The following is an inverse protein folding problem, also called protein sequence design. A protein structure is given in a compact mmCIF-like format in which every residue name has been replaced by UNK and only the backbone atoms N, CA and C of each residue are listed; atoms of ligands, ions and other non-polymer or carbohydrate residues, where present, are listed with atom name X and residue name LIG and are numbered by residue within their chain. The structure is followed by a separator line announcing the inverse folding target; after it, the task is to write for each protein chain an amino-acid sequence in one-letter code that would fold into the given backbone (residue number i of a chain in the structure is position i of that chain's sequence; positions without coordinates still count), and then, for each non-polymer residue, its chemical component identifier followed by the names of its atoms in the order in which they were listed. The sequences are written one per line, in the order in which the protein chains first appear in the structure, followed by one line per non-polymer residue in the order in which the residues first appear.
data_IF_096548480535
#
_entry.id   IF_096548480535
#
_cell.length_a   1.000
_cell.length_b   1.000
_cell.length_c   1.000
_cell.angle_alpha   90.00
_cell.angle_beta   90.00
_cell.angle_gamma   90.00
#
_symmetry.space_group_name_H-M   'P 1'
#
loop_
_entity.id
_entity.type
_entity.pdbx_description
1 polymer ?
#
# COMPACT_ATOMS: atom_id res chain seq x y z
N UNK A 1 14.58 -22.27 3.66
CA UNK A 1 14.56 -20.62 3.59
C UNK A 1 14.45 -20.18 4.83
N UNK A 2 15.10 -19.38 5.17
CA UNK A 2 14.63 -19.12 6.88
C UNK A 2 13.73 -18.51 6.81
N UNK A 3 13.30 -18.64 8.01
CA UNK A 3 11.49 -17.64 7.57
C UNK A 3 11.99 -16.03 8.29
N UNK A 4 12.02 -15.23 7.49
CA UNK A 4 12.74 -13.96 7.29
C UNK A 4 11.13 -12.95 8.39
N UNK A 5 11.66 -11.93 8.79
CA UNK A 5 10.92 -11.10 9.52
C UNK A 5 11.00 -9.87 8.75
N UNK A 6 9.95 -9.31 8.64
CA UNK A 6 9.82 -8.26 7.47
C UNK A 6 9.39 -6.73 8.46
N UNK A 7 9.65 -6.09 8.46
CA UNK A 7 9.29 -4.80 8.94
C UNK A 7 8.83 -3.39 7.50
N UNK A 8 7.80 -3.13 8.15
CA UNK A 8 7.09 -1.56 6.98
C UNK A 8 7.26 -0.87 7.81
N UNK A 9 7.84 0.59 7.24
CA UNK A 9 7.39 1.59 7.71
C UNK A 9 6.85 2.45 6.33
N UNK A 10 5.46 3.25 6.88
CA UNK A 10 4.86 4.02 6.00
C UNK A 10 5.35 5.49 5.98
N UNK A 11 4.48 6.49 5.85
CA UNK A 11 4.91 7.98 5.32
C UNK A 11 4.84 8.81 6.51
N UNK A 12 3.84 8.41 7.07
CA UNK A 12 3.84 8.99 8.87
C UNK A 12 4.86 8.57 9.69
N UNK A 13 5.87 7.88 8.80
CA UNK A 13 6.59 6.83 10.24
C UNK A 13 6.10 5.91 10.80
N UNK A 14 4.32 5.44 10.41
CA UNK A 14 3.83 4.14 11.33
C UNK A 14 5.02 2.79 10.38
N UNK A 15 5.38 2.34 12.10
CA UNK A 15 6.06 1.02 11.69
C UNK A 15 4.91 -0.24 12.24
N UNK A 16 5.12 -1.00 11.08
CA UNK A 16 4.50 -2.18 11.18
C UNK A 16 5.45 -3.17 11.29
N UNK A 17 5.99 -3.45 12.67
CA UNK A 17 6.89 -5.08 12.40
C UNK A 17 6.55 -6.59 12.96
N UNK A 18 7.39 -7.36 12.78
CA UNK A 18 7.35 -8.81 13.24
C UNK A 18 6.37 -9.29 12.15
N UNK A 19 6.71 -8.67 11.21
CA UNK A 19 5.68 -9.32 10.07
C UNK A 19 6.19 -10.81 9.47
N UNK A 20 5.57 -11.96 8.79
CA UNK A 20 5.45 -12.71 7.95
C UNK A 20 5.36 -12.44 6.57
N UNK A 21 5.64 -13.41 5.69
CA UNK A 21 5.60 -13.30 4.18
C UNK A 21 4.91 -14.81 3.83
N UNK A 22 3.92 -14.55 3.24
CA UNK A 22 3.68 -15.81 2.54
C UNK A 22 3.04 -15.32 0.67
N UNK A 23 3.48 -16.30 0.31
CA UNK A 23 3.50 -15.42 -1.22
C UNK A 23 3.48 -14.10 -1.00
N UNK A 24 2.36 -12.94 -1.42
CA UNK A 24 2.24 -11.47 -1.43
C UNK A 24 1.61 -11.35 -0.17
N UNK A 25 1.12 -12.27 1.17
CA UNK A 25 0.72 -11.26 2.15
C UNK A 25 1.52 -11.10 3.17
N UNK A 26 1.83 -10.03 3.57
CA UNK A 26 2.06 -9.78 5.14
C UNK A 26 1.40 -10.09 5.93
N UNK A 27 1.69 -10.48 7.08
CA UNK A 27 0.87 -11.63 8.13
C UNK A 27 1.11 -10.25 9.61
N UNK A 28 0.49 -10.07 10.03
CA UNK A 28 0.44 -9.21 11.78
C UNK A 28 0.34 -9.99 12.91
N UNK A 29 0.50 -10.61 13.81
CA UNK A 29 -0.27 -10.81 14.58
C UNK A 29 -0.59 -9.87 15.69
N UNK A 30 -0.03 -8.43 15.44
CA UNK A 30 -0.99 -7.52 16.19
C UNK A 30 -2.17 -6.70 15.45
N UNK A 31 -2.57 -5.75 16.01
CA UNK A 31 -4.25 -5.65 15.02
C UNK A 31 -3.52 -4.50 13.92
N UNK A 32 -4.23 -4.73 13.13
CA UNK A 32 -4.04 -3.91 12.02
C UNK A 32 -5.41 -3.08 11.34
N UNK A 33 -6.01 -1.43 11.38
CA UNK A 33 -7.00 -0.90 11.05
C UNK A 33 -6.65 -1.02 9.70
N UNK A 34 -7.08 -1.09 8.31
CA UNK A 34 -7.25 -0.22 7.35
C UNK A 34 -6.88 0.92 6.95
N UNK A 35 -7.58 1.46 7.89
CA UNK A 35 -6.93 3.13 8.22
C UNK A 35 -5.95 3.40 8.53
N UNK A 36 -4.67 2.63 8.85
CA UNK A 36 -3.19 2.98 8.71
C UNK A 36 -2.67 3.14 7.88
N UNK A 37 -3.01 2.33 6.40
CA UNK A 37 -2.51 2.83 5.28
C UNK A 37 -3.90 4.17 4.57
N UNK A 38 -4.65 4.60 5.17
CA UNK A 38 -5.13 5.86 4.30
C UNK A 38 -4.15 6.69 4.08
N UNK A 39 -3.63 7.70 2.71
CA UNK A 39 -3.11 8.62 2.96
C UNK A 39 -1.33 8.14 3.15
N UNK A 40 -1.17 6.92 3.43
CA UNK A 40 0.33 6.70 4.00
C UNK A 40 0.73 5.98 3.21
N UNK A 41 0.98 4.92 2.09
CA UNK A 41 1.46 4.48 1.72
C UNK A 41 2.33 4.97 0.04
N UNK A 42 2.51 6.48 0.69
CA UNK A 42 2.77 7.54 -0.75
C UNK A 42 4.20 7.21 -0.85
N UNK A 43 5.37 6.62 0.71
CA UNK A 43 6.68 6.02 0.55
C UNK A 43 6.41 5.22 1.48
N UNK A 44 7.06 3.89 1.25
CA UNK A 44 7.26 2.30 2.08
C UNK A 44 8.07 2.03 1.75
N UNK A 45 8.98 1.61 3.40
CA UNK A 45 10.01 1.29 3.37
C UNK A 45 10.27 -0.42 3.57
N UNK A 46 10.31 -1.28 2.97
CA UNK A 46 10.47 -2.83 3.67
C UNK A 46 11.47 -3.16 3.55
N UNK A 47 11.59 -3.86 5.06
CA UNK A 47 12.87 -4.20 5.41
C UNK A 47 12.56 -5.84 5.43
N UNK A 48 13.00 -6.28 4.65
CA UNK A 48 13.09 -7.79 4.78
C UNK A 48 13.96 -8.86 5.97
N UNK A 49 14.24 -8.40 6.57
CA UNK A 49 15.41 -8.23 8.27
C UNK A 49 17.08 -8.47 7.53
N UNK A 50 17.15 -8.15 5.80
CA UNK A 50 18.62 -7.68 6.25
C UNK A 50 18.39 -6.30 5.14
N UNK A 51 17.90 -6.03 4.30
CA UNK A 51 17.83 -5.08 3.35
C UNK A 51 16.52 -3.72 3.41
N UNK A 52 16.88 -2.76 3.25
CA UNK A 52 15.95 -2.07 3.20
C UNK A 52 15.85 -1.54 1.77
N UNK A 53 14.26 -1.80 1.04
CA UNK A 53 13.35 -1.42 -0.16
C UNK A 53 12.44 -0.19 -0.01
N UNK A 54 12.71 1.02 -0.94
CA UNK A 54 12.06 1.59 -0.67
C UNK A 54 11.02 2.00 -2.36
N UNK A 55 9.53 1.55 -2.14
CA UNK A 55 8.92 1.43 -3.03
C UNK A 55 7.94 3.24 -2.12
N UNK A 56 7.76 3.47 -3.90
CA UNK A 56 7.05 5.18 -4.01
C UNK A 56 5.73 4.62 -4.87
N UNK A 57 4.24 5.14 -4.12
CA UNK A 57 3.25 5.03 -4.18
C UNK A 57 2.91 3.84 -4.32
N UNK A 58 2.74 3.03 -2.65
CA UNK A 58 2.02 1.76 -3.23
C UNK A 58 0.45 2.31 -2.44
N UNK A 59 -0.06 0.66 -2.40
CA UNK A 59 -1.64 1.05 -2.14
C UNK A 59 -1.89 -0.06 -1.31
N UNK A 60 -2.85 -0.23 -0.03
CA UNK A 60 -3.65 -1.72 -0.18
C UNK A 60 -4.62 -1.97 -0.59
N UNK A 61 -4.16 -3.31 -1.15
CA UNK A 61 -5.04 -3.73 -1.75
C UNK A 61 -6.01 -4.88 -1.03
N UNK A 62 -5.85 -4.87 0.07
CA UNK A 62 -7.22 -5.82 0.81
C UNK A 62 -6.43 -6.65 2.41
N UNK A 63 -7.19 -6.12 3.20
CA UNK A 63 -6.72 -6.83 4.62
C UNK A 63 -7.74 -7.45 4.93
N UNK A 64 -7.27 -8.76 5.59
CA UNK A 64 -8.06 -9.51 6.26
C UNK A 64 -7.89 -10.14 7.73
N UNK A 65 -8.87 -10.48 8.09
CA UNK A 65 -8.54 -11.09 9.32
C UNK A 65 -8.73 -12.74 9.68
N UNK A 66 -7.87 -13.35 9.84
CA UNK A 66 -7.63 -15.23 9.52
C UNK A 66 -6.96 -15.71 11.04
N UNK A 67 -7.42 -16.43 11.88
CA UNK A 67 -6.88 -17.25 13.09
C UNK A 67 -6.12 -16.09 13.46
N UNK A 68 -6.78 -14.79 14.16
CA UNK A 68 -6.35 -13.97 15.15
C UNK A 68 -5.08 -13.36 14.32
N UNK A 69 -4.49 -13.44 13.36
CA UNK A 69 -3.92 -13.07 12.53
C UNK A 69 -4.03 -11.84 11.82
N UNK A 70 -3.75 -11.23 10.72
CA UNK A 70 -3.76 -9.76 10.02
C UNK A 70 -3.36 -10.26 8.82
N UNK A 71 -3.53 -10.48 7.57
CA UNK A 71 -3.07 -10.81 6.52
C UNK A 71 -4.06 -9.68 5.53
N UNK A 72 -2.55 -8.92 4.58
CA UNK A 72 -2.72 -7.60 3.92
C UNK A 72 -2.12 -7.66 2.71
N UNK A 73 -2.45 -7.54 1.78
CA UNK A 73 -1.02 -6.90 0.97
C UNK A 73 -1.34 -5.61 0.35
N UNK A 74 0.13 -5.08 -0.26
CA UNK A 74 0.57 -4.08 -0.50
C UNK A 74 0.69 -4.14 -2.22
N UNK A 75 0.68 -3.43 -3.25
CA UNK A 75 1.06 -3.04 -4.47
C UNK A 75 2.04 -1.71 -4.84
N UNK A 76 2.73 -1.84 -5.88
CA UNK A 76 3.03 -0.86 -6.48
C UNK A 76 2.47 -0.24 -7.29
N UNK A 77 1.88 0.98 -7.12
CA UNK A 77 1.17 1.64 -8.24
C UNK A 77 2.04 2.53 -9.37
N UNK A 78 2.11 1.79 -10.36
CA UNK A 78 3.50 2.04 -11.19
C UNK A 78 2.91 4.09 -11.93
N UNK A 79 4.12 4.81 -11.97
CA UNK A 79 4.14 5.45 -12.48
C UNK A 79 2.56 6.14 -13.61
N UNK A 80 2.86 5.00 -15.05
CA UNK A 80 1.69 5.03 -15.90
C UNK A 80 0.47 5.40 -15.39
N UNK A 81 -0.34 4.42 -14.35
CA UNK A 81 -1.26 4.12 -13.94
C UNK A 81 -1.32 5.74 -13.35
N UNK A 82 -0.75 6.32 -12.31
CA UNK A 82 -0.82 7.30 -11.90
C UNK A 82 -1.17 8.77 -13.01
N UNK A 83 0.00 8.93 -14.41
CA UNK A 83 -0.41 9.44 -15.13
C UNK A 83 -2.15 9.05 -15.46
N UNK A 84 -2.23 7.98 -15.69
CA UNK A 84 -3.66 7.70 -16.30
C UNK A 84 -4.85 8.59 -15.34
N UNK A 85 -4.72 7.84 -14.18
CA UNK A 85 -5.61 8.69 -13.67
C UNK A 85 -5.10 10.27 -13.30
N UNK A 86 -4.32 10.77 -13.11
CA UNK A 86 -4.22 12.17 -13.83
C UNK A 86 -5.17 13.16 -14.58
N UNK A 87 -4.82 12.00 -16.07
CA UNK A 87 -5.38 12.36 -17.37
C UNK A 87 -6.82 12.37 -17.32
N UNK A 88 -7.31 11.72 -16.79
CA UNK A 88 -8.84 11.50 -16.39
C UNK A 88 -9.51 12.09 -15.53
N UNK A 89 -8.43 12.60 -14.64
CA UNK A 89 -9.17 13.16 -13.64
C UNK A 89 -9.17 14.99 -14.45
N UNK A 90 -8.00 15.52 -15.18
CA UNK A 90 -7.90 16.60 -15.85
C UNK A 90 -9.55 16.97 -16.92
N UNK A 91 -9.70 15.50 -17.68
CA UNK A 91 -10.70 15.93 -18.64
C UNK A 91 -12.31 15.65 -18.07
N UNK A 92 -12.37 14.81 -16.74
CA UNK A 92 -13.47 15.00 -16.19
C UNK A 92 -13.68 16.66 -15.49
N UNK A 93 -12.95 17.40 -14.78
CA UNK A 93 -13.15 18.22 -14.57
C UNK A 93 -12.94 19.29 -15.80
N UNK A 94 -12.29 19.43 -16.62
CA UNK A 94 -13.03 20.03 -18.49
C UNK A 94 -14.45 20.01 -18.29
N UNK A 95 -14.71 18.92 -18.70
CA UNK A 95 -16.06 18.50 -19.01
C UNK A 95 -17.14 19.05 -17.94
N UNK A 96 -16.98 18.97 -16.62
CA UNK A 96 -17.62 19.44 -15.41
C UNK A 96 -17.79 21.16 -16.19
N UNK A 97 -16.80 21.83 -16.12
CA UNK A 97 -16.36 22.99 -16.62
C UNK A 97 -17.47 23.59 -18.08
N UNK A 98 -17.31 22.46 -18.94
CA UNK A 98 -18.02 23.10 -20.62
C UNK A 98 -18.99 22.63 -20.51
N UNK A 99 -19.77 22.21 -19.54
CA UNK A 99 -21.26 21.25 -19.41
C UNK A 99 -21.18 20.57 -20.33
N UNK A 100 -20.30 19.38 -20.91
CA UNK A 100 -20.31 18.47 -21.44
C UNK A 100 -20.30 17.10 -20.52
N UNK A 101 -21.62 17.02 -20.99
CA UNK A 101 -22.04 15.26 -20.55
C UNK A 101 -20.91 14.14 -21.32
N UNK A 102 -19.95 13.49 -20.48
CA UNK A 102 -19.10 12.49 -20.89
C UNK A 102 -20.31 11.31 -21.19
#
# INVERSE_FOLDING_TARGET
MEDKIYKITLSDETVLDNLRLNGNNFISSSEINESVFDGNCSIVTINDGEKDEVHMNMELVQITKVNDKYWFVLREVPETELAFVKMQSDIEYVAMMSEIEL
#
